data_IF_433312883586
#
_entry.id   IF_433312883586
#
_cell.length_a   1.000
_cell.length_b   1.000
_cell.length_c   1.000
_cell.angle_alpha   90.00
_cell.angle_beta   90.00
_cell.angle_gamma   90.00
#
_symmetry.space_group_name_H-M   'P 1'
#
loop_
_entity.id
_entity.type
_entity.pdbx_description
1 polymer ?
#
# COMPACT_ATOMS: atom_id res chain seq x y z
N UNK A 1 -27.30 20.15 -11.13
CA UNK A 1 -25.54 20.04 -12.34
C UNK A 1 -25.31 18.16 -12.03
N UNK A 2 -25.89 17.59 -12.57
CA UNK A 2 -25.18 16.28 -12.81
C UNK A 2 -23.90 15.93 -12.70
N UNK A 3 -23.27 15.59 -12.21
CA UNK A 3 -21.73 15.23 -11.90
C UNK A 3 -21.88 13.58 -12.33
N UNK A 4 -21.02 13.19 -13.53
CA UNK A 4 -21.12 11.91 -13.71
C UNK A 4 -20.38 11.36 -12.38
N UNK A 5 -20.75 10.06 -11.82
CA UNK A 5 -20.46 9.04 -10.78
C UNK A 5 -19.24 8.52 -11.52
N UNK A 6 -18.16 8.46 -12.15
CA UNK A 6 -16.86 8.29 -12.60
C UNK A 6 -15.45 8.30 -11.69
N UNK A 7 -15.10 7.89 -11.15
CA UNK A 7 -14.21 7.35 -10.12
C UNK A 7 -12.83 8.30 -10.52
N UNK A 8 -12.94 9.54 -9.18
CA UNK A 8 -11.81 10.74 -9.42
C UNK A 8 -10.69 10.68 -9.63
N UNK A 9 -9.93 10.20 -10.56
CA UNK A 9 -8.14 9.76 -10.61
C UNK A 9 -7.44 11.07 -9.95
N UNK A 10 -6.84 10.74 -9.08
CA UNK A 10 -5.91 11.80 -8.53
C UNK A 10 -4.37 10.98 -8.34
N UNK A 11 -3.39 12.17 -8.69
CA UNK A 11 -2.14 11.39 -7.91
C UNK A 11 -1.89 11.84 -6.42
N UNK A 12 -1.46 11.06 -5.86
CA UNK A 12 -1.68 10.72 -4.53
C UNK A 12 -0.10 10.16 -4.11
N UNK A 13 0.44 11.09 -3.77
CA UNK A 13 1.67 10.88 -2.46
C UNK A 13 1.81 9.68 -1.60
N UNK A 14 3.12 8.55 -2.00
CA UNK A 14 2.41 7.15 -1.23
C UNK A 14 3.03 7.89 0.48
N UNK A 15 3.71 9.13 0.84
CA UNK A 15 3.54 9.78 2.22
C UNK A 15 2.11 10.13 2.98
N UNK A 16 1.64 10.52 2.53
CA UNK A 16 0.22 10.60 2.33
C UNK A 16 -0.95 9.43 2.04
N UNK A 17 -0.34 8.12 1.90
CA UNK A 17 -1.39 6.57 1.98
C UNK A 17 -1.43 5.88 3.30
N UNK A 18 -1.96 5.80 4.00
CA UNK A 18 -2.51 5.15 4.86
C UNK A 18 -2.68 3.34 4.60
N UNK A 19 -1.76 2.37 4.95
CA UNK A 19 -2.43 0.96 4.53
C UNK A 19 -3.84 0.62 6.00
N UNK A 20 -4.58 -0.13 5.65
CA UNK A 20 -5.79 -0.41 6.41
C UNK A 20 -5.56 -1.96 6.77
N UNK A 21 -5.09 -2.64 5.89
CA UNK A 21 -4.82 -3.83 6.25
C UNK A 21 -3.88 -4.15 7.37
N UNK A 22 -3.62 -5.81 8.02
CA UNK A 22 -2.53 -5.64 8.93
C UNK A 22 -1.61 -6.75 8.02
N UNK A 23 -1.81 -7.21 6.73
CA UNK A 23 -1.59 -8.48 6.40
C UNK A 23 -0.45 -7.76 5.04
N UNK A 24 0.77 -8.31 4.87
CA UNK A 24 1.51 -7.63 3.57
C UNK A 24 2.08 -9.14 2.87
N UNK A 25 1.23 -9.91 2.04
CA UNK A 25 1.42 -10.60 1.12
C UNK A 25 3.09 -10.93 0.47
N UNK A 26 4.26 -11.08 1.26
CA UNK A 26 5.78 -10.80 0.71
C UNK A 26 5.99 -11.21 -0.71
N UNK A 27 5.28 -12.20 -1.43
CA UNK A 27 5.36 -12.93 -2.28
C UNK A 27 4.86 -12.25 -3.62
N UNK A 28 3.45 -11.88 -3.37
CA UNK A 28 3.19 -10.53 -4.26
C UNK A 28 3.46 -9.46 -4.37
N UNK A 29 4.25 -9.11 -3.60
CA UNK A 29 4.76 -7.74 -3.47
C UNK A 29 6.36 -7.72 -3.90
N UNK A 30 7.05 -8.72 -3.78
CA UNK A 30 7.99 -9.26 -4.61
C UNK A 30 7.77 -9.45 -5.57
N UNK A 31 6.79 -10.21 -6.41
CA UNK A 31 6.49 -10.38 -7.71
C UNK A 31 6.60 -9.09 -8.10
N UNK A 32 5.65 -8.37 -7.84
CA UNK A 32 5.53 -6.85 -8.40
C UNK A 32 6.39 -5.68 -8.31
N UNK A 33 7.40 -6.18 -7.70
CA UNK A 33 8.59 -5.53 -7.63
C UNK A 33 9.40 -5.45 -8.75
N UNK A 34 9.62 -7.11 -8.88
CA UNK A 34 10.27 -7.44 -10.43
C UNK A 34 9.71 -7.61 -11.39
N UNK A 35 8.23 -7.19 -11.81
CA UNK A 35 7.24 -7.23 -12.92
C UNK A 35 6.88 -5.87 -13.09
N UNK A 36 7.49 -4.95 -12.18
CA UNK A 36 6.33 -3.56 -12.12
C UNK A 36 6.22 -2.77 -14.05
N UNK A 37 4.79 -2.76 -13.54
CA UNK A 37 4.21 -2.38 -14.94
C UNK A 37 4.37 -0.69 -14.73
N UNK A 38 5.33 0.08 -15.48
CA UNK A 38 4.76 1.15 -15.43
C UNK A 38 3.16 2.02 -15.66
N UNK A 39 2.79 1.28 -16.29
CA UNK A 39 1.56 1.46 -16.87
C UNK A 39 0.50 2.02 -15.28
N UNK A 40 0.95 0.90 -14.21
CA UNK A 40 0.42 1.18 -12.93
C UNK A 40 0.39 2.58 -12.44
N UNK A 41 1.15 3.40 -12.51
CA UNK A 41 1.82 4.72 -12.11
C UNK A 41 0.68 5.78 -12.40
N UNK A 42 0.25 5.51 -13.79
CA UNK A 42 -0.93 6.21 -14.83
C UNK A 42 -2.48 5.57 -14.36
N UNK A 43 -2.39 4.54 -14.37
CA UNK A 43 -4.00 3.66 -15.00
C UNK A 43 -5.01 4.15 -13.68
N UNK A 44 -4.81 4.40 -12.47
CA UNK A 44 -5.69 4.66 -11.21
C UNK A 44 -5.74 3.04 -10.67
N UNK A 45 -5.28 2.09 -11.12
CA UNK A 45 -5.49 0.68 -10.65
C UNK A 45 -5.34 0.62 -8.66
N UNK A 46 -4.81 1.67 -7.94
CA UNK A 46 -4.45 1.42 -7.25
C UNK A 46 -6.07 2.36 -6.42
N UNK A 47 -7.11 1.87 -5.95
CA UNK A 47 -8.10 2.17 -4.98
C UNK A 47 -8.42 3.04 -3.69
N UNK A 48 -8.20 3.98 -3.62
CA UNK A 48 -8.22 4.80 -2.03
C UNK A 48 -9.41 5.44 -1.58
N UNK A 49 -9.27 5.78 -1.03
CA UNK A 49 -10.59 6.66 0.02
C UNK A 49 -9.85 7.76 0.61
N UNK A 50 -10.08 9.21 0.26
CA UNK A 50 -9.33 10.38 1.06
C UNK A 50 -10.49 10.46 2.29
N UNK A 51 -10.07 10.17 3.33
CA UNK A 51 -10.29 10.63 4.54
C UNK A 51 -10.61 11.89 4.82
N UNK A 52 -9.74 12.83 4.40
CA UNK A 52 -9.63 14.24 4.40
C UNK A 52 -8.18 14.38 5.46
N UNK A 53 -7.76 15.59 5.62
CA UNK A 53 -6.16 15.85 6.48
C UNK A 53 -5.50 15.15 5.68
N UNK A 54 -5.50 15.25 4.62
CA UNK A 54 -4.02 14.34 3.95
C UNK A 54 -3.96 13.31 3.93
N UNK A 55 -4.48 12.40 4.03
CA UNK A 55 -5.14 11.23 4.48
C UNK A 55 -5.46 10.23 3.64
N UNK A 56 -5.13 9.25 2.73
CA UNK A 56 -5.40 8.37 1.91
C UNK A 56 -5.58 6.72 1.76
N UNK A 57 -7.03 6.66 2.82
CA UNK A 57 -6.56 5.19 3.02
C UNK A 57 -6.99 4.09 1.59
N UNK A 58 -6.06 2.82 1.96
CA UNK A 58 -6.07 1.91 0.93
C UNK A 58 -7.23 0.92 0.98
N UNK A 59 -7.77 0.63 -0.17
CA UNK A 59 -9.13 -0.16 0.16
C UNK A 59 -9.34 -1.71 0.25
N UNK A 60 -8.59 -2.45 -0.75
CA UNK A 60 -8.28 -3.68 -1.63
C UNK A 60 -6.97 -3.82 -1.60
N UNK A 61 -6.92 -5.31 -1.08
CA UNK A 61 -5.81 -6.00 -0.88
C UNK A 61 -4.81 -5.52 -1.83
N UNK A 62 -5.27 -5.53 -3.46
CA UNK A 62 -4.30 -5.24 -4.18
C UNK A 62 -3.60 -4.00 -4.42
N UNK A 63 -4.49 -3.20 -4.18
CA UNK A 63 -3.90 -1.38 -3.69
C UNK A 63 -3.05 -1.80 -2.49
N UNK A 64 -3.01 -2.62 -1.57
CA UNK A 64 -2.16 -2.66 -0.61
C UNK A 64 -0.45 -3.21 -1.06
N UNK A 65 -1.07 -4.25 -2.13
CA UNK A 65 0.57 -4.64 -2.46
C UNK A 65 1.23 -3.68 -3.80
N UNK A 66 0.70 -3.39 -3.95
CA UNK A 66 1.17 -2.29 -5.34
C UNK A 66 2.04 -1.27 -4.90
N UNK A 67 1.34 -0.58 -3.33
CA UNK A 67 1.79 0.35 -2.89
C UNK A 67 2.93 -0.28 -2.05
N UNK A 68 3.24 -0.84 -1.60
CA UNK A 68 4.31 -1.65 -0.89
C UNK A 68 5.36 -2.18 -2.10
N UNK A 69 4.87 -2.29 -2.94
CA UNK A 69 5.77 -2.37 -4.15
C UNK A 69 6.50 -1.13 -4.95
N UNK A 70 5.60 -0.06 -4.53
CA UNK A 70 6.03 1.14 -4.78
C UNK A 70 7.00 2.03 -3.91
N UNK A 71 6.72 1.36 -2.72
CA UNK A 71 7.58 1.92 -1.55
C UNK A 71 8.40 0.97 -1.72
N UNK A 72 9.24 -0.09 -2.01
CA UNK A 72 10.44 -0.81 -2.36
C UNK A 72 10.74 -0.43 -3.37
N UNK A 73 10.35 0.61 -4.62
CA UNK A 73 11.00 0.75 -5.87
C UNK A 73 11.47 2.49 -5.57
N UNK A 74 10.68 2.83 -3.92
CA UNK A 74 10.94 4.57 -4.04
C UNK A 74 10.52 5.25 -4.73
N UNK A 75 8.71 4.60 -5.22
CA UNK A 75 8.07 5.51 -5.86
C UNK A 75 7.58 6.71 -5.25
N UNK A 76 7.18 8.44 -5.51
CA UNK A 76 6.96 9.42 -4.58
C UNK A 76 5.50 9.26 -4.80
N UNK A 77 5.04 9.32 -5.89
CA UNK A 77 3.48 8.95 -6.23
C UNK A 77 2.84 8.23 -6.81
N UNK A 78 1.63 7.48 -6.40
CA UNK A 78 1.18 6.79 -7.99
C UNK A 78 -0.38 7.41 -8.25
N UNK A 79 -0.45 7.09 -8.95
CA UNK A 79 -2.02 7.85 -10.09
C UNK A 79 -3.32 6.89 -8.99
N UNK A 80 -4.31 7.19 -8.67
CA UNK A 80 -5.11 6.70 -7.62
C UNK A 80 -6.52 6.75 -8.11
N UNK A 81 -7.62 5.82 -7.72
CA UNK A 81 -8.70 5.78 -8.12
C UNK A 81 -9.26 6.13 -6.61
N UNK A 82 -10.63 7.14 -6.58
CA UNK A 82 -11.00 7.58 -5.24
C UNK A 82 -12.75 7.21 -5.40
N UNK A 83 -12.57 6.70 -4.25
CA UNK A 83 -13.55 6.28 -3.66
C UNK A 83 -14.79 6.95 -2.87
N UNK A 84 -15.82 6.68 -2.22
CA UNK A 84 -16.58 7.31 -1.69
C UNK A 84 -16.70 6.16 -0.81
N UNK A 85 -16.83 5.57 -0.49
CA UNK A 85 -17.14 4.43 0.83
C UNK A 85 -15.82 4.31 1.49
N UNK A 86 -15.69 4.13 3.21
CA UNK A 86 -14.26 3.93 3.84
C UNK A 86 -14.33 3.03 4.01
N UNK A 87 -13.26 2.48 3.97
CA UNK A 87 -12.65 0.99 4.05
C UNK A 87 -12.52 1.11 5.59
N UNK A 88 -12.60 -0.21 6.69
CA UNK A 88 -12.21 -0.53 7.54
C UNK A 88 -11.00 -0.36 8.04
N UNK A 89 -10.82 0.46 9.18
CA UNK A 89 -9.04 0.51 9.18
C UNK A 89 -8.56 -0.77 10.14
N UNK A 90 -8.73 -1.94 9.62
CA UNK A 90 -8.28 -3.16 10.65
C UNK A 90 -6.87 -3.33 11.21
N UNK A 91 -6.18 -2.26 10.87
CA UNK A 91 -4.63 -2.31 10.77
C UNK A 91 -4.37 -1.56 12.07
N UNK A 92 -5.65 0.02 12.03
CA UNK A 92 -5.71 0.56 13.30
C UNK A 92 -6.05 0.03 14.27
N UNK A 93 -7.71 -0.15 14.46
CA UNK A 93 -8.78 -0.36 14.73
C UNK A 93 -8.48 -2.21 15.65
N UNK A 94 -7.71 -3.04 15.06
CA UNK A 94 -7.44 -4.10 15.52
C UNK A 94 -6.19 -4.70 15.96
N UNK A 95 -4.86 -4.21 14.76
CA UNK A 95 -3.39 -4.89 15.11
C UNK A 95 -2.66 -4.24 15.63
N UNK A 96 -3.31 -2.89 16.25
CA UNK A 96 -2.68 -1.50 16.25
C UNK A 96 -1.29 -1.27 15.74
N UNK A 97 -1.45 -0.88 14.54
CA UNK A 97 -0.41 -0.66 13.62
C UNK A 97 0.93 -1.35 13.49
N UNK A 98 0.55 -2.46 13.79
CA UNK A 98 1.42 -4.07 13.60
C UNK A 98 1.39 -4.57 12.14
N UNK A 99 2.20 -5.29 11.59
CA UNK A 99 2.29 -5.94 10.30
C UNK A 99 2.62 -6.87 10.58
N UNK A 100 1.95 -8.12 9.74
CA UNK A 100 2.19 -9.52 9.68
C UNK A 100 2.77 -9.52 8.24
N UNK A 101 4.36 -10.37 8.26
CA UNK A 101 4.42 -10.34 6.92
C UNK A 101 4.13 -12.35 6.69
N UNK A 102 3.25 -12.19 5.77
CA UNK A 102 2.84 -13.30 4.84
C UNK A 102 3.72 -14.19 4.12
N UNK A 103 4.65 -15.14 4.51
CA UNK A 103 5.12 -16.07 3.41
C UNK A 103 7.05 -15.18 3.59
N UNK A 104 6.98 -14.21 4.58
CA UNK A 104 8.94 -14.07 4.94
C UNK A 104 9.45 -15.00 4.69
N UNK A 105 9.63 -15.85 5.33
CA UNK A 105 10.49 -17.79 5.51
C UNK A 105 10.79 -18.04 4.32
N UNK A 106 9.66 -18.00 3.09
CA UNK A 106 10.22 -18.91 1.91
C UNK A 106 11.05 -17.90 0.91
N UNK A 107 11.69 -17.28 1.13
CA UNK A 107 12.14 -15.88 0.33
C UNK A 107 13.28 -16.01 0.40
N UNK A 108 14.30 -15.83 -0.54
CA UNK A 108 15.60 -15.92 -1.26
C UNK A 108 16.30 -15.07 0.03
N UNK A 109 17.76 -15.07 0.51
CA UNK A 109 18.61 -13.97 1.27
C UNK A 109 18.07 -12.86 0.36
N UNK A 110 18.46 -12.52 -1.19
CA UNK A 110 19.02 -11.83 -2.23
C UNK A 110 17.73 -10.53 -1.72
N UNK A 111 16.78 -11.40 -1.93
CA UNK A 111 15.23 -10.37 -1.60
C UNK A 111 15.42 -9.68 -0.42
N UNK A 112 15.50 -10.43 0.92
CA UNK A 112 15.65 -9.76 2.31
C UNK A 112 15.91 -8.60 2.45
N UNK A 113 16.57 -8.02 1.50
CA UNK A 113 16.91 -6.55 1.49
C UNK A 113 16.25 -5.66 1.30
N UNK A 114 15.41 -6.17 0.36
CA UNK A 114 13.96 -5.14 -0.06
C UNK A 114 12.88 -5.01 1.15
N UNK A 115 12.70 -6.45 1.71
CA UNK A 115 11.64 -5.84 2.95
C UNK A 115 12.26 -5.62 4.21
N UNK A 116 13.97 -5.84 4.31
CA UNK A 116 14.24 -4.90 5.46
C UNK A 116 13.98 -3.42 5.34
N UNK A 117 14.72 -2.70 4.04
CA UNK A 117 14.02 -1.86 3.31
C UNK A 117 12.32 -1.08 3.60
N UNK A 118 11.60 -2.28 2.92
CA UNK A 118 10.35 -2.08 3.47
C UNK A 118 10.01 -1.90 4.73
N UNK A 119 10.70 -2.54 5.70
CA UNK A 119 9.92 -2.26 7.27
C UNK A 119 10.97 -1.36 7.64
N UNK A 120 12.04 -0.84 7.07
CA UNK A 120 12.49 0.38 8.07
C UNK A 120 11.49 1.53 7.21
N UNK A 121 11.20 1.85 6.19
CA UNK A 121 10.49 2.67 5.58
C UNK A 121 8.93 3.05 6.55
N UNK A 122 8.25 1.50 6.73
CA UNK A 122 7.07 1.77 7.52
C UNK A 122 7.18 2.00 8.85
N UNK A 123 8.67 1.62 9.29
CA UNK A 123 8.66 2.03 11.22
C UNK A 123 8.82 3.36 11.26
N UNK A 124 9.84 4.04 10.41
CA UNK A 124 9.70 5.60 10.43
C UNK A 124 8.37 5.71 10.40
N UNK A 125 7.35 5.43 9.64
CA UNK A 125 5.90 6.30 9.81
C UNK A 125 5.33 5.89 11.06
N UNK A 126 5.65 4.92 11.57
CA UNK A 126 4.97 4.51 13.09
C UNK A 126 4.39 2.87 12.95
N UNK A 127 4.90 2.21 12.11
CA UNK A 127 3.93 0.78 12.06
C UNK A 127 4.96 -0.41 12.84
N UNK A 128 4.83 -0.83 13.31
CA UNK A 128 5.41 -2.76 14.12
C UNK A 128 5.06 -3.50 12.93
N UNK A 129 5.99 -4.50 13.18
CA UNK A 129 6.11 -6.04 12.37
C UNK A 129 5.72 -6.87 13.64
N UNK A 130 4.86 -8.22 13.66
CA UNK A 130 5.29 -9.29 14.47
C UNK A 130 6.85 -10.00 14.23
N UNK A 131 7.12 -10.08 14.80
CA UNK A 131 8.55 -10.67 14.94
C UNK A 131 8.08 -12.32 15.04
N UNK A 132 8.36 -13.15 14.30
CA UNK A 132 8.20 -14.72 14.69
C UNK A 132 9.90 -15.20 15.05
#
# INVERSE_FOLDING_TARGET
>A
MYRPLGAHQKDISTRLMKPTGPDIRIKDVLHLVKNWNPAWEFDGDITVFDAGIAQYLLVDDRSHDVFFASLILGKPSLRCKLISNEPKDVLDEEADNTFNLVGENEIPEEERKKIDYLKTVLSRKGYRFIDD
#
